data_IF_317934239170
#
_entry.id   IF_317934239170
#
_cell.length_a   1.000
_cell.length_b   1.000
_cell.length_c   1.000
_cell.angle_alpha   90.00
_cell.angle_beta   90.00
_cell.angle_gamma   90.00
#
_symmetry.space_group_name_H-M   'P 1'
#
loop_
_entity.id
_entity.type
_entity.pdbx_description
1 polymer ?
#
# COMPACT_ATOMS: atom_id res chain seq x y z
N UNK A 1 -7.84 12.28 23.93
CA UNK A 1 -7.73 10.46 23.83
C UNK A 1 -6.26 10.64 23.71
N UNK A 2 -5.14 9.68 24.29
CA UNK A 2 -4.16 9.11 24.14
C UNK A 2 -3.57 9.52 22.36
N UNK A 3 -4.36 8.93 21.62
CA UNK A 3 -4.00 9.01 19.74
C UNK A 3 -3.50 10.50 19.18
N UNK A 4 -4.99 11.23 19.69
CA UNK A 4 -4.70 12.56 19.54
C UNK A 4 -3.64 13.13 20.12
N UNK A 5 -3.03 12.77 21.22
CA UNK A 5 -1.88 13.50 22.07
C UNK A 5 -0.86 13.19 21.10
N UNK A 6 -0.83 11.83 20.50
CA UNK A 6 0.25 11.54 20.26
C UNK A 6 0.69 11.58 18.74
N UNK A 7 -1.02 12.37 17.39
CA UNK A 7 -0.82 12.56 16.45
C UNK A 7 -0.25 14.03 16.68
N UNK A 8 -0.58 15.17 17.55
CA UNK A 8 -0.30 16.50 18.00
C UNK A 8 1.45 16.55 18.12
N UNK A 9 1.64 15.56 18.81
CA UNK A 9 2.80 15.73 19.23
C UNK A 9 3.82 15.28 17.65
N UNK A 10 3.38 14.21 16.84
CA UNK A 10 4.22 14.11 15.72
C UNK A 10 3.75 15.01 14.41
N UNK A 11 2.70 16.22 14.90
CA UNK A 11 2.65 17.37 13.74
C UNK A 11 3.52 18.25 14.39
N UNK A 12 3.60 18.16 15.97
CA UNK A 12 4.80 19.41 16.43
C UNK A 12 6.09 18.78 15.99
N UNK A 13 6.88 17.82 15.20
CA UNK A 13 7.31 17.30 15.37
C UNK A 13 7.97 17.18 14.05
N UNK A 14 7.47 17.61 13.34
CA UNK A 14 7.21 17.30 11.26
C UNK A 14 7.70 19.16 11.04
N UNK A 15 9.48 18.91 10.92
CA UNK A 15 9.78 20.37 10.59
C UNK A 15 9.09 20.93 9.04
N UNK A 16 8.84 20.59 8.35
CA UNK A 16 7.44 20.93 7.33
C UNK A 16 6.39 21.58 7.82
N UNK A 17 6.12 21.29 8.60
CA UNK A 17 4.28 21.69 9.31
C UNK A 17 4.79 22.90 10.74
N UNK A 18 4.54 24.12 10.03
CA UNK A 18 4.74 25.09 11.26
C UNK A 18 3.27 25.46 11.90
N UNK A 19 1.89 25.30 11.34
CA UNK A 19 1.02 25.60 12.04
C UNK A 19 0.32 25.11 10.87
N UNK A 20 -0.88 24.56 11.91
CA UNK A 20 -2.13 23.46 11.21
C UNK A 20 -3.29 23.82 11.74
N UNK A 21 -4.40 23.90 10.78
CA UNK A 21 -5.97 23.99 11.25
C UNK A 21 -6.71 23.39 11.92
N UNK A 22 -7.21 23.40 13.01
CA UNK A 22 -7.72 22.42 14.23
C UNK A 22 -8.37 21.39 13.48
N UNK A 23 -9.29 21.57 12.70
CA UNK A 23 -10.01 20.45 11.71
C UNK A 23 -9.08 19.61 11.09
N UNK A 24 -7.59 19.52 10.97
CA UNK A 24 -6.30 18.47 10.54
C UNK A 24 -6.54 17.35 11.51
N UNK A 25 -6.08 17.93 12.99
CA UNK A 25 -6.21 16.83 13.72
C UNK A 25 -7.24 16.19 13.93
N UNK A 26 -8.27 16.54 13.78
CA UNK A 26 -9.25 15.70 13.59
C UNK A 26 -9.99 14.73 12.49
N UNK A 27 -9.40 15.44 11.05
CA UNK A 27 -8.70 14.30 9.81
C UNK A 27 -7.84 13.67 10.53
N UNK A 28 -6.77 13.78 10.64
CA UNK A 28 -5.82 12.72 10.71
C UNK A 28 -5.94 11.65 11.97
N UNK A 29 -7.15 11.87 13.26
CA UNK A 29 -7.05 11.03 14.02
C UNK A 29 -8.46 10.05 13.52
N UNK A 30 -9.37 10.15 12.57
CA UNK A 30 -10.33 9.59 11.75
C UNK A 30 -9.36 8.62 10.54
N UNK A 31 -8.47 9.72 10.10
CA UNK A 31 -7.35 8.41 9.19
C UNK A 31 -6.55 7.44 9.59
N UNK A 32 -6.30 7.68 11.19
CA UNK A 32 -5.27 6.87 12.04
C UNK A 32 -6.54 5.91 12.32
N UNK A 33 -7.77 5.84 12.63
CA UNK A 33 -8.54 5.01 13.14
C UNK A 33 -8.82 4.05 11.79
N UNK A 34 -8.94 4.60 10.52
CA UNK A 34 -9.48 3.97 9.48
C UNK A 34 -8.24 3.22 9.49
N UNK A 35 -7.03 3.61 8.91
CA UNK A 35 -6.25 2.87 8.47
C UNK A 35 -5.65 2.26 9.66
N UNK A 36 -6.11 1.82 11.07
CA UNK A 36 -5.79 0.55 11.79
C UNK A 36 -6.49 -0.49 11.87
N UNK A 37 -7.41 0.29 11.39
CA UNK A 37 -8.96 -1.06 11.15
C UNK A 37 -8.41 -1.75 9.67
N UNK A 38 -8.32 -0.92 9.06
CA UNK A 38 -7.95 -1.42 7.76
C UNK A 38 -6.54 -2.88 7.79
N UNK A 39 -5.90 -2.37 8.27
CA UNK A 39 -4.73 -3.02 8.74
C UNK A 39 -4.86 -4.43 9.20
N UNK A 40 -5.97 -4.15 10.38
CA UNK A 40 -6.33 -5.09 11.66
C UNK A 40 -7.31 -6.14 10.32
N UNK A 41 -8.09 -5.68 9.17
CA UNK A 41 -9.10 -6.57 8.66
C UNK A 41 -7.69 -7.31 7.09
N UNK A 42 -6.53 -6.35 7.14
CA UNK A 42 -5.65 -7.62 6.39
C UNK A 42 -4.87 -8.67 6.91
N UNK A 43 -5.00 -8.06 8.35
CA UNK A 43 -3.80 -9.50 8.97
C UNK A 43 -5.19 -10.29 9.93
N UNK A 44 -6.65 -10.39 9.46
CA UNK A 44 -7.18 -10.85 10.04
C UNK A 44 -7.70 -12.03 8.78
N UNK A 45 -7.76 -11.33 7.25
CA UNK A 45 -7.39 -12.63 6.19
C UNK A 45 -6.04 -13.45 6.25
N UNK A 46 -4.86 -12.95 6.76
CA UNK A 46 -3.87 -13.59 6.82
C UNK A 46 -3.60 -14.56 7.49
N UNK A 47 -4.27 -14.34 8.83
CA UNK A 47 -4.62 -15.18 10.43
C UNK A 47 -5.56 -16.52 9.27
N UNK A 48 -6.43 -16.16 8.70
CA UNK A 48 -7.49 -17.08 8.24
C UNK A 48 -6.80 -18.01 7.19
N UNK A 49 -5.84 -17.49 6.55
CA UNK A 49 -5.51 -18.20 5.35
C UNK A 49 -4.57 -19.25 5.68
N UNK A 50 -3.66 -18.77 7.47
CA UNK A 50 -2.81 -19.80 8.14
C UNK A 50 -3.65 -20.62 9.04
N UNK A 51 -4.75 -20.63 9.06
CA UNK A 51 -5.64 -21.86 9.37
C UNK A 51 -6.21 -21.23 11.17
N UNK A 52 -6.17 -20.31 11.25
CA UNK A 52 -6.25 -19.51 12.98
C UNK A 52 -7.48 -18.48 12.54
N UNK A 53 -8.57 -18.92 12.36
CA UNK A 53 -9.70 -18.55 12.37
C UNK A 53 -10.52 -17.22 13.59
N UNK A 54 -10.35 -16.31 13.33
CA UNK A 54 -10.44 -15.08 14.31
C UNK A 54 -9.54 -14.97 15.35
N UNK A 55 -8.41 -15.51 15.54
CA UNK A 55 -6.75 -15.15 15.88
C UNK A 55 -6.18 -14.50 15.01
N UNK A 56 -5.77 -12.88 15.18
CA UNK A 56 -4.85 -12.52 14.98
C UNK A 56 -3.61 -12.85 15.48
N UNK A 57 -2.25 -12.91 15.15
CA UNK A 57 -1.25 -12.82 15.91
C UNK A 57 -0.14 -11.55 15.15
N UNK A 58 0.59 -11.51 15.88
CA UNK A 58 1.99 -10.30 15.61
C UNK A 58 2.59 -9.88 14.14
N UNK A 59 2.50 -11.30 13.59
CA UNK A 59 3.14 -11.85 12.58
C UNK A 59 2.50 -11.43 11.11
N UNK A 60 1.33 -11.63 11.30
CA UNK A 60 -0.23 -11.13 10.78
C UNK A 60 -0.13 -9.55 10.59
N UNK A 61 -0.15 -8.93 11.57
CA UNK A 61 -0.18 -7.28 11.80
C UNK A 61 0.98 -7.40 10.85
N UNK A 62 2.40 -7.64 11.10
CA UNK A 62 3.84 -7.31 10.59
C UNK A 62 3.32 -7.71 9.13
N UNK A 63 3.17 -8.56 8.52
CA UNK A 63 2.68 -8.94 7.12
C UNK A 63 2.01 -8.29 5.99
N UNK A 64 0.60 -7.31 7.28
CA UNK A 64 -0.41 -6.58 6.92
C UNK A 64 0.48 -5.09 6.19
N UNK A 65 1.27 -4.73 7.83
CA UNK A 65 2.10 -3.15 7.43
C UNK A 65 2.80 -3.60 6.13
N UNK A 66 3.68 -4.77 6.22
CA UNK A 66 4.61 -4.45 4.93
C UNK A 66 4.07 -4.62 3.58
N UNK A 67 2.87 -5.43 3.40
CA UNK A 67 2.24 -5.13 2.37
C UNK A 67 2.00 -4.03 2.17
N UNK A 68 1.40 -3.21 2.65
CA UNK A 68 0.89 -1.88 2.43
C UNK A 68 1.85 -0.90 2.53
N UNK A 69 3.25 -1.40 3.15
CA UNK A 69 4.01 -0.06 2.61
C UNK A 69 4.85 -0.54 1.56
N UNK A 70 5.01 -1.65 0.97
CA UNK A 70 5.52 -1.70 0.09
C UNK A 70 5.03 -0.63 -1.35
N UNK A 71 3.26 -1.29 -1.00
CA UNK A 71 2.35 -1.02 -2.15
C UNK A 71 2.56 1.28 -1.84
N UNK A 72 1.60 1.60 -1.20
CA UNK A 72 1.91 2.40 -0.69
C UNK A 72 2.55 3.91 0.15
N UNK A 73 3.84 3.09 0.38
CA UNK A 73 4.79 4.01 0.76
C UNK A 73 6.20 3.81 0.15
N UNK A 74 5.93 2.88 -0.23
CA UNK A 74 7.65 2.01 -1.37
C UNK A 74 8.12 2.96 -1.72
N UNK A 75 9.33 2.72 -2.09
CA UNK A 75 10.00 3.66 -3.05
C UNK A 75 9.73 3.03 -4.29
N UNK A 76 10.16 3.67 -5.71
CA UNK A 76 9.69 3.64 -6.62
C UNK A 76 11.00 2.40 -7.33
N UNK A 77 10.37 1.25 -7.85
CA UNK A 77 11.55 0.35 -8.52
C UNK A 77 12.38 1.51 -9.28
N UNK A 78 13.77 0.37 -8.80
CA UNK A 78 15.00 1.31 -9.31
C UNK A 78 14.90 1.13 -11.03
N UNK A 79 15.54 2.36 -11.23
CA UNK A 79 15.07 2.52 -13.02
C UNK A 79 16.12 1.34 -13.92
N UNK A 80 17.35 0.90 -13.15
CA UNK A 80 18.30 0.07 -13.70
C UNK A 80 17.17 -1.43 -14.07
N UNK A 81 16.53 -1.52 -13.01
CA UNK A 81 15.34 -3.08 -13.11
C UNK A 81 14.89 -2.55 -14.11
N UNK A 82 13.91 -1.94 -13.87
CA UNK A 82 12.96 -1.33 -14.98
C UNK A 82 13.46 -1.77 -16.22
N UNK A 83 14.64 -0.84 -16.41
CA UNK A 83 15.19 -1.38 -17.97
C UNK A 83 15.58 -2.53 -18.25
N UNK A 84 16.33 -3.06 -17.09
CA UNK A 84 16.39 -4.51 -17.08
C UNK A 84 15.27 -5.34 -17.62
N UNK A 85 13.95 -5.41 -17.20
CA UNK A 85 13.01 -6.45 -17.40
C UNK A 85 12.52 -5.29 -18.91
N UNK A 86 12.67 -4.17 -19.16
CA UNK A 86 12.48 -4.02 -20.50
C UNK A 86 12.83 -4.45 -21.40
N UNK A 87 14.48 -4.66 -21.21
CA UNK A 87 14.90 -5.48 -22.41
C UNK A 87 14.70 -6.50 -22.38
N UNK A 88 14.96 -7.60 -21.50
CA UNK A 88 14.24 -8.90 -21.84
C UNK A 88 13.03 -9.35 -22.36
N UNK A 89 11.75 -8.53 -21.78
CA UNK A 89 10.84 -8.45 -22.32
C UNK A 89 10.49 -7.96 -23.80
N UNK A 90 11.27 -7.06 -24.23
CA UNK A 90 10.65 -6.55 -25.63
C UNK A 90 11.83 -7.09 -26.76
N UNK A 91 13.12 -7.67 -25.97
CA UNK A 91 13.21 -8.75 -27.07
C UNK A 91 13.08 -9.76 -28.18
N UNK A 92 12.13 -10.01 -27.48
CA UNK A 92 11.00 -11.32 -28.53
C UNK A 92 10.44 -10.51 -29.02
N UNK A 93 9.67 -10.29 -30.54
CA UNK A 93 8.87 -9.26 -31.00
C UNK A 93 7.48 -9.82 -30.47
N UNK A 94 6.57 -9.30 -31.04
CA UNK A 94 5.03 -9.63 -30.53
C UNK A 94 4.73 -10.32 -31.86
N UNK A 95 4.02 -11.58 -31.96
CA UNK A 95 4.18 -12.35 -33.23
C UNK A 95 3.34 -11.61 -33.90
N UNK A 96 3.26 -11.85 -35.78
CA UNK A 96 2.45 -11.07 -36.34
C UNK A 96 1.25 -11.08 -36.15
N UNK A 97 0.55 -9.93 -36.72
CA UNK A 97 -1.00 -9.73 -36.97
C UNK A 97 -1.82 -10.59 -38.19
N UNK A 98 -2.42 -12.15 -37.62
CA UNK A 98 -2.62 -11.89 -39.06
C UNK A 98 -3.64 -11.48 -39.53
N UNK A 99 -3.37 -11.30 -41.56
CA UNK A 99 -4.62 -11.09 -42.02
C UNK A 99 -6.08 -11.43 -42.39
N UNK A 100 -6.77 -10.93 -41.76
CA UNK A 100 -8.27 -11.57 -41.09
C UNK A 100 -9.02 -10.19 -41.91
N UNK A 101 -10.09 -10.60 -42.15
CA UNK A 101 -10.98 -10.09 -42.59
C UNK A 101 -12.06 -9.63 -41.33
N UNK A 102 -12.57 -8.46 -41.16
CA UNK A 102 -13.84 -8.55 -39.57
C UNK A 102 -12.84 -7.93 -38.91
N UNK A 103 -14.22 -7.73 -37.38
CA UNK A 103 -13.66 -7.37 -36.64
C UNK A 103 -13.28 -8.81 -35.88
N UNK A 104 -12.37 -8.41 -34.91
CA UNK A 104 -11.41 -9.26 -33.88
C UNK A 104 -12.31 -9.13 -33.03
N UNK A 105 -13.34 -10.17 -32.32
CA UNK A 105 -13.57 -10.12 -30.79
C UNK A 105 -12.15 -10.82 -30.09
N UNK A 106 -11.77 -10.28 -28.63
CA UNK A 106 -11.10 -10.84 -27.63
C UNK A 106 -11.37 -12.42 -27.36
#
# INVERSE_FOLDING_TARGET
PPTARAIALLLASTPTVQDAQPGVLHQLLEFSHRYTTQVLSDALVYAEHAGRSGKVEMDDVTLAVQARVGWEFGGRVPKEYILSLSTQTNSVPLPPVPEVFGVRLP
#
